data_IF_318665778855
#
_entry.id   IF_318665778855
#
_cell.length_a   1.000
_cell.length_b   1.000
_cell.length_c   1.000
_cell.angle_alpha   90.00
_cell.angle_beta   90.00
_cell.angle_gamma   90.00
#
_symmetry.space_group_name_H-M   'P 1'
#
loop_
_entity.id
_entity.type
_entity.pdbx_description
1 polymer ?
#
# COMPACT_ATOMS: atom_id res chain seq x y z
N UNK A 1 -36.86 10.41 -25.32
CA UNK A 1 -35.18 10.53 -24.79
C UNK A 1 -35.19 10.80 -23.92
N UNK A 2 -35.72 10.04 -22.46
CA UNK A 2 -35.54 9.71 -21.06
C UNK A 2 -34.42 8.82 -20.54
N UNK A 3 -33.82 8.21 -21.29
CA UNK A 3 -32.75 6.63 -20.88
C UNK A 3 -31.35 7.28 -20.84
N UNK A 4 -30.91 8.19 -21.75
CA UNK A 4 -29.45 8.70 -22.12
C UNK A 4 -29.24 9.21 -20.90
N UNK A 5 -29.67 10.66 -20.38
CA UNK A 5 -29.90 11.36 -19.47
C UNK A 5 -29.90 10.55 -17.66
N UNK A 6 -30.83 9.82 -17.86
CA UNK A 6 -30.49 8.89 -16.94
C UNK A 6 -28.87 7.61 -16.72
N UNK A 7 -28.64 7.00 -17.93
CA UNK A 7 -27.21 6.87 -17.78
C UNK A 7 -26.30 7.13 -17.89
N UNK A 8 -26.20 8.45 -18.14
CA UNK A 8 -24.96 9.49 -17.98
C UNK A 8 -24.90 9.97 -16.26
N UNK A 9 -26.10 9.58 -15.56
CA UNK A 9 -26.09 10.19 -14.49
C UNK A 9 -25.51 8.88 -13.65
N UNK A 10 -26.10 7.87 -13.75
CA UNK A 10 -25.84 6.85 -13.16
C UNK A 10 -24.78 6.90 -13.43
N UNK A 11 -23.67 6.76 -14.46
CA UNK A 11 -22.22 6.20 -14.60
C UNK A 11 -21.19 7.78 -13.57
N UNK A 12 -21.53 8.89 -14.06
CA UNK A 12 -21.09 9.62 -13.15
C UNK A 12 -21.26 9.44 -11.76
N UNK A 13 -22.52 9.19 -11.10
CA UNK A 13 -22.26 8.76 -9.83
C UNK A 13 -21.57 7.59 -9.54
N UNK A 14 -22.05 6.56 -10.03
CA UNK A 14 -21.03 5.86 -9.61
C UNK A 14 -19.56 5.64 -9.72
N UNK A 15 -18.96 6.42 -10.81
CA UNK A 15 -17.63 6.89 -10.67
C UNK A 15 -17.00 7.75 -9.71
N UNK A 16 -17.83 8.25 -9.58
CA UNK A 16 -17.49 9.13 -8.13
C UNK A 16 -17.46 8.19 -6.81
N UNK A 17 -18.61 7.64 -6.84
CA UNK A 17 -18.82 6.51 -5.74
C UNK A 17 -17.37 5.80 -5.75
N UNK A 18 -16.96 5.15 -7.02
CA UNK A 18 -16.01 3.92 -6.50
C UNK A 18 -14.68 4.54 -6.31
N UNK A 19 -14.67 5.89 -7.19
CA UNK A 19 -13.40 6.71 -6.50
C UNK A 19 -13.06 7.39 -5.03
N UNK A 20 -14.44 8.04 -4.86
CA UNK A 20 -14.16 8.34 -3.42
C UNK A 20 -13.67 7.11 -2.46
N UNK A 21 -13.70 5.81 -2.56
CA UNK A 21 -13.87 4.85 -1.34
C UNK A 21 -12.41 4.09 -1.97
N UNK A 22 -12.06 4.52 -3.28
CA UNK A 22 -10.72 3.41 -3.81
C UNK A 22 -9.50 4.48 -3.02
N UNK A 23 -10.16 6.16 -3.65
CA UNK A 23 -8.73 7.02 -3.47
C UNK A 23 -8.53 7.35 -2.60
N UNK A 24 -10.01 7.37 -1.39
CA UNK A 24 -10.26 8.30 0.16
C UNK A 24 -10.25 7.04 1.55
N UNK A 25 -10.86 6.43 1.19
CA UNK A 25 -11.84 5.66 2.19
C UNK A 25 -10.27 4.56 2.51
N UNK A 26 -10.30 3.96 1.47
CA UNK A 26 -9.11 3.03 1.71
C UNK A 26 -7.93 3.40 2.17
N UNK A 27 -6.78 4.60 1.88
CA UNK A 27 -5.74 5.28 2.54
C UNK A 27 -5.99 5.29 3.86
N UNK A 28 -7.04 6.20 4.06
CA UNK A 28 -7.68 6.38 5.67
C UNK A 28 -7.75 5.30 6.66
N UNK A 29 -8.22 4.03 5.85
CA UNK A 29 -8.41 2.90 6.74
C UNK A 29 -7.06 2.14 6.58
N UNK A 30 -5.71 2.30 5.48
CA UNK A 30 -4.61 1.41 5.67
C UNK A 30 -3.74 2.16 5.91
N UNK A 31 -3.91 3.41 6.85
CA UNK A 31 -2.94 3.80 7.87
C UNK A 31 -1.39 4.15 6.81
N UNK A 32 -0.35 5.23 7.46
CA UNK A 32 0.73 5.67 6.12
C UNK A 32 1.45 4.60 5.57
N UNK A 33 1.43 5.26 4.88
CA UNK A 33 2.26 3.71 3.53
C UNK A 33 3.48 3.51 4.57
N UNK A 34 4.10 2.34 4.32
CA UNK A 34 5.42 1.78 5.13
C UNK A 34 6.44 2.94 3.98
N UNK A 35 6.50 3.47 5.02
CA UNK A 35 7.99 4.94 4.30
C UNK A 35 9.25 3.73 4.59
N UNK A 36 9.51 3.19 3.17
CA UNK A 36 11.09 2.78 3.47
C UNK A 36 11.76 3.76 2.68
N UNK A 37 12.50 3.88 3.38
CA UNK A 37 14.06 4.96 3.78
C UNK A 37 14.45 4.83 1.79
N UNK A 38 14.56 5.82 1.49
CA UNK A 38 15.30 5.67 0.00
C UNK A 38 17.21 4.61 0.44
N UNK A 39 17.51 5.21 1.72
CA UNK A 39 18.66 4.05 2.29
C UNK A 39 18.16 2.42 2.02
N UNK A 40 17.27 2.19 2.65
CA UNK A 40 16.78 0.88 2.67
C UNK A 40 16.61 0.10 1.22
N UNK A 41 15.90 1.29 0.43
CA UNK A 41 15.54 0.76 -1.26
C UNK A 41 17.22 0.49 -2.05
N UNK A 42 17.94 1.80 -1.59
CA UNK A 42 19.19 1.22 -1.94
C UNK A 42 20.06 -0.08 -1.94
N UNK A 43 20.11 -0.13 -0.08
CA UNK A 43 20.49 -1.26 0.27
C UNK A 43 19.83 -2.61 -0.33
N UNK A 44 18.58 -2.52 -0.65
CA UNK A 44 17.69 -3.69 -0.86
C UNK A 44 18.09 -4.46 -2.45
N UNK A 45 18.00 -3.17 -3.06
CA UNK A 45 18.88 -3.12 -4.54
C UNK A 45 20.12 -3.85 -4.46
N UNK A 46 21.05 -3.20 -3.84
CA UNK A 46 22.66 -3.67 -3.93
C UNK A 46 22.40 -5.50 -3.47
N UNK A 47 21.96 -5.23 -2.05
CA UNK A 47 21.97 -6.88 -1.67
C UNK A 47 21.11 -7.74 -2.52
N UNK A 48 20.06 -7.21 -3.26
CA UNK A 48 19.08 -7.89 -4.10
C UNK A 48 19.97 -8.71 -5.58
N UNK A 49 20.91 -7.53 -6.01
CA UNK A 49 21.79 -7.81 -7.07
C UNK A 49 23.03 -8.43 -6.55
N UNK A 50 23.56 -8.87 -5.81
CA UNK A 50 24.51 -9.88 -5.10
C UNK A 50 23.79 -11.60 -4.86
N UNK A 51 22.45 -11.34 -4.89
CA UNK A 51 22.24 -12.77 -4.37
C UNK A 51 21.24 -13.32 -5.76
N UNK A 52 20.44 -12.42 -6.96
CA UNK A 52 19.54 -12.63 -7.64
C UNK A 52 19.84 -11.71 -9.41
N UNK A 53 20.96 -11.44 -8.81
CA UNK A 53 21.02 -10.63 -10.41
C UNK A 53 20.55 -9.50 -11.11
N UNK A 54 19.93 -9.56 -11.61
CA UNK A 54 19.47 -8.04 -12.65
C UNK A 54 17.92 -7.76 -12.10
N UNK A 55 17.19 -9.29 -12.08
CA UNK A 55 16.18 -9.59 -11.13
C UNK A 55 16.28 -9.19 -9.28
N UNK A 56 16.87 -8.94 -8.78
CA UNK A 56 17.10 -8.42 -7.40
C UNK A 56 17.42 -7.13 -7.41
N UNK A 57 16.70 -6.41 -8.63
CA UNK A 57 16.75 -5.01 -8.24
C UNK A 57 14.65 -4.89 -7.71
N UNK A 58 14.17 -5.87 -8.45
CA UNK A 58 13.00 -5.76 -8.45
C UNK A 58 12.71 -6.62 -6.90
N UNK A 59 13.09 -7.69 -6.80
CA UNK A 59 13.48 -9.10 -5.55
C UNK A 59 13.44 -8.40 -4.06
N UNK A 60 14.75 -7.45 -4.19
CA UNK A 60 15.30 -7.09 -3.06
C UNK A 60 14.22 -5.93 -2.18
N UNK A 61 13.71 -4.46 -3.34
CA UNK A 61 12.75 -4.01 -2.75
C UNK A 61 11.57 -4.75 -2.15
N UNK A 62 10.63 -5.78 -3.20
CA UNK A 62 9.83 -5.97 -2.70
C UNK A 62 9.63 -7.26 -1.50
N UNK A 63 10.83 -7.85 -1.38
CA UNK A 63 11.59 -9.08 0.25
C UNK A 63 11.37 -7.84 1.69
N UNK A 64 12.03 -6.83 1.13
CA UNK A 64 12.67 -5.46 2.85
C UNK A 64 11.02 -4.83 2.71
N UNK A 65 10.23 -4.11 1.98
CA UNK A 65 8.90 -4.41 1.57
C UNK A 65 8.38 -4.79 2.51
N UNK A 66 7.97 -6.13 2.50
CA UNK A 66 7.25 -7.43 3.26
C UNK A 66 7.51 -7.58 4.32
N UNK A 67 8.78 -7.39 4.62
CA UNK A 67 9.45 -7.66 6.13
C UNK A 67 9.26 -6.31 6.66
N UNK A 68 9.17 -5.03 5.98
CA UNK A 68 8.95 -3.56 7.05
C UNK A 68 7.41 -3.46 7.45
N UNK A 69 6.65 -4.26 6.51
CA UNK A 69 4.83 -4.21 6.63
C UNK A 69 4.83 -5.48 8.14
N UNK A 70 5.03 -6.37 7.91
CA UNK A 70 5.17 -7.17 8.75
C UNK A 70 5.64 -6.79 9.87
N UNK A 71 6.91 -6.21 10.21
CA UNK A 71 7.45 -5.59 11.44
C UNK A 71 6.56 -4.65 12.06
N UNK A 72 5.90 -3.59 10.84
CA UNK A 72 4.62 -2.69 11.40
C UNK A 72 3.28 -3.44 11.88
N UNK A 73 2.91 -4.34 11.29
CA UNK A 73 1.60 -5.14 11.63
C UNK A 73 2.28 -5.51 13.55
N UNK A 74 2.99 -6.40 13.23
CA UNK A 74 3.67 -6.85 14.78
C UNK A 74 3.64 -6.07 15.60
N UNK A 75 4.69 -4.41 15.52
CA UNK A 75 4.46 -3.50 16.32
C UNK A 75 3.06 -2.93 16.73
N UNK A 76 2.46 -2.61 15.92
CA UNK A 76 1.10 -1.86 16.24
C UNK A 76 0.06 -2.91 16.74
N UNK A 77 -0.19 -4.72 16.84
CA UNK A 77 -0.54 -5.43 17.50
C UNK A 77 0.12 -5.58 18.98
N UNK A 78 1.19 -5.44 19.42
CA UNK A 78 1.69 -5.54 20.20
C UNK A 78 1.74 -4.45 21.16
N UNK A 79 1.59 -3.19 20.77
CA UNK A 79 1.84 -1.82 21.55
C UNK A 79 0.17 -1.78 22.46
N UNK A 80 -0.59 -2.27 21.25
CA UNK A 80 -2.03 -2.39 22.19
C UNK A 80 -1.92 -3.38 22.94
N UNK A 81 -1.20 -3.98 23.56
CA UNK A 81 -1.47 -4.95 24.10
C UNK A 81 -0.68 -4.81 25.64
N UNK A 82 0.39 -3.78 25.32
CA UNK A 82 1.22 -3.41 26.64
C UNK A 82 0.80 -2.27 27.05
N UNK A 83 -0.14 -1.24 26.50
CA UNK A 83 -0.50 -0.20 27.12
C UNK A 83 -2.13 -0.29 27.92
N UNK A 84 -2.31 -1.63 27.83
CA UNK A 84 -3.97 -2.59 28.30
C UNK A 84 -3.32 -3.11 29.82
N UNK A 85 -2.15 -2.91 30.59
CA UNK A 85 -1.71 -3.56 31.83
C UNK A 85 -1.45 -2.35 32.14
#
# INVERSE_FOLDING_TARGET
>A
NGSLGQGIFLFIFYLTLSFSIEYLVKPKMVGNEVQMHTLLVFLSILGGLSVYGVLGIIYGPLIVTGFLTLTEIYFAKYDVHVQKM
#
